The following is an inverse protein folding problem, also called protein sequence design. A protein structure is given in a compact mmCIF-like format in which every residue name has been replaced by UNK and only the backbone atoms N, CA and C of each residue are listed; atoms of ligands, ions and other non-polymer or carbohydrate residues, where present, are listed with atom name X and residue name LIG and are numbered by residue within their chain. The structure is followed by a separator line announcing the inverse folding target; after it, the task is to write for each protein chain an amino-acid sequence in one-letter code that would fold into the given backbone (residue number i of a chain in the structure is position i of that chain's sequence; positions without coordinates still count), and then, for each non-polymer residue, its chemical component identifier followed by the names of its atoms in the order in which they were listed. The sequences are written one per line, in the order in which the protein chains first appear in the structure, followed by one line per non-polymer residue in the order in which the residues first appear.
data_IF_631936169283
#
_entry.id   IF_631936169283
#
_cell.length_a   1.000
_cell.length_b   1.000
_cell.length_c   1.000
_cell.angle_alpha   90.00
_cell.angle_beta   90.00
_cell.angle_gamma   90.00
#
_symmetry.space_group_name_H-M   'P 1'
#
loop_
_entity.id
_entity.type
_entity.pdbx_description
1 polymer ?
#
# COMPACT_ATOMS: atom_id res chain seq x y z
N UNK A 1 -19.70 4.17 1.27
CA UNK A 1 -18.70 2.95 1.43
C UNK A 1 -19.48 2.90 -0.34
N UNK A 2 -20.33 2.34 -0.18
CA UNK A 2 -21.13 1.94 -1.92
C UNK A 2 -20.69 3.06 -2.79
N UNK A 3 -20.99 4.50 -2.81
CA UNK A 3 -20.05 5.18 -3.94
C UNK A 3 -18.75 4.95 -3.85
N UNK A 4 -18.18 4.81 -3.07
CA UNK A 4 -16.46 4.66 -3.42
C UNK A 4 -16.16 2.95 -4.06
N UNK A 5 -17.19 1.86 -3.69
CA UNK A 5 -17.11 0.67 -4.44
C UNK A 5 -17.08 0.57 -5.76
N UNK A 6 -18.29 1.47 -6.32
CA UNK A 6 -18.93 1.75 -7.33
C UNK A 6 -19.26 2.78 -8.11
N UNK A 7 -19.17 4.02 -7.43
CA UNK A 7 -19.97 5.46 -7.60
C UNK A 7 -18.68 6.45 -8.17
N UNK A 8 -17.70 6.61 -8.26
CA UNK A 8 -16.74 7.50 -8.56
C UNK A 8 -17.23 8.04 -9.94
N UNK A 9 -17.30 9.31 -9.79
CA UNK A 9 -17.44 10.22 -10.66
C UNK A 9 -16.45 10.61 -11.52
N UNK A 10 -15.20 10.59 -11.05
CA UNK A 10 -14.03 11.01 -12.08
C UNK A 10 -13.88 12.54 -12.44
N UNK A 11 -14.86 13.36 -11.85
CA UNK A 11 -14.75 14.91 -12.47
C UNK A 11 -13.36 15.46 -12.85
N UNK A 12 -13.18 15.82 -13.44
CA UNK A 12 -11.56 16.57 -14.30
C UNK A 12 -11.12 17.60 -13.56
N UNK A 13 -12.26 18.55 -13.16
CA UNK A 13 -11.89 19.61 -12.38
C UNK A 13 -11.44 18.66 -10.33
N UNK A 14 -12.18 18.22 -10.21
CA UNK A 14 -12.06 17.39 -8.94
C UNK A 14 -10.99 16.53 -8.86
N UNK A 15 -10.40 15.90 -10.12
CA UNK A 15 -8.94 15.46 -10.14
C UNK A 15 -7.68 16.41 -9.72
N UNK A 16 -7.93 17.48 -10.90
CA UNK A 16 -6.69 18.46 -10.78
C UNK A 16 -6.16 18.86 -9.36
N UNK A 17 -7.68 19.22 -8.91
CA UNK A 17 -7.58 19.72 -7.44
C UNK A 17 -6.83 18.85 -6.65
N UNK A 18 -7.25 17.56 -6.44
CA UNK A 18 -6.35 17.02 -5.60
C UNK A 18 -5.23 16.57 -6.17
N UNK A 19 -4.50 16.36 -7.55
CA UNK A 19 -3.69 16.49 -7.74
C UNK A 19 -2.78 17.71 -6.85
N UNK A 20 -3.34 18.82 -6.88
CA UNK A 20 -2.93 19.93 -5.98
C UNK A 20 -2.39 19.25 -4.23
N UNK A 21 -3.65 18.55 -3.63
CA UNK A 21 -3.37 18.22 -2.69
C UNK A 21 -2.16 17.09 -2.71
N UNK A 22 -2.08 16.17 -3.07
CA UNK A 22 -1.33 15.12 -3.49
C UNK A 22 0.14 15.83 -3.64
N UNK A 23 0.21 16.64 -4.61
CA UNK A 23 1.78 16.77 -4.55
C UNK A 23 1.71 17.88 -3.27
N UNK A 24 1.09 18.57 -2.82
CA UNK A 24 1.81 19.32 -0.90
C UNK A 24 2.00 18.06 -0.39
N UNK A 25 1.48 17.19 0.06
CA UNK A 25 1.90 16.11 0.51
C UNK A 25 2.83 15.67 0.38
N UNK A 26 3.31 15.37 -0.92
CA UNK A 26 4.64 14.22 -1.29
C UNK A 26 5.83 15.86 -0.63
N UNK A 27 5.80 17.10 -1.39
CA UNK A 27 6.58 17.88 -0.87
C UNK A 27 6.47 18.07 0.40
N UNK A 28 5.66 18.24 1.62
CA UNK A 28 5.84 17.94 2.75
C UNK A 28 6.37 16.95 3.13
N UNK A 29 6.81 15.68 2.55
CA UNK A 29 7.50 14.30 2.94
C UNK A 29 8.80 14.59 2.48
N UNK A 30 9.59 15.75 1.72
CA UNK A 30 10.85 16.01 1.50
C UNK A 30 11.69 16.62 2.82
N UNK A 31 12.66 16.24 3.14
CA UNK A 31 14.02 16.17 3.75
C UNK A 31 14.58 15.35 3.82
N UNK A 32 15.82 15.64 4.98
CA UNK A 32 16.76 14.45 5.34
C UNK A 32 15.98 12.97 5.07
N UNK A 33 15.55 12.67 5.85
CA UNK A 33 14.38 11.21 5.98
C UNK A 33 14.11 11.11 4.30
N UNK A 34 13.74 11.88 4.02
CA UNK A 34 13.00 11.07 2.59
C UNK A 34 14.89 10.96 1.68
N UNK A 35 16.17 11.41 1.62
CA UNK A 35 17.27 11.87 0.96
C UNK A 35 17.41 10.30 1.63
N UNK A 36 17.76 10.15 3.12
CA UNK A 36 18.28 8.93 3.25
C UNK A 36 17.63 7.58 2.85
N UNK A 37 16.36 8.13 2.59
CA UNK A 37 15.72 6.80 2.32
C UNK A 37 15.56 6.09 0.83
N UNK A 38 15.11 7.21 0.28
CA UNK A 38 15.81 7.04 -1.16
C UNK A 38 17.01 5.99 -1.85
N UNK A 39 17.92 6.78 -0.98
CA UNK A 39 19.62 5.84 -0.53
C UNK A 39 19.51 4.25 -0.42
N UNK A 40 18.54 4.25 0.90
CA UNK A 40 18.18 3.11 1.56
C UNK A 40 17.46 1.79 0.64
N UNK A 41 16.93 2.41 0.28
CA UNK A 41 15.27 1.47 0.02
C UNK A 41 15.78 0.65 -1.15
N UNK A 42 16.41 1.11 -2.24
CA UNK A 42 16.76 0.16 -3.35
C UNK A 42 17.93 -0.69 -2.78
N UNK A 43 18.38 -0.83 -2.26
CA UNK A 43 19.46 -1.98 -1.18
C UNK A 43 18.75 -2.94 -0.72
N UNK A 44 17.43 -2.37 0.41
CA UNK A 44 16.52 -2.84 1.27
C UNK A 44 15.57 -4.07 0.33
N UNK A 45 15.31 -3.36 -0.76
CA UNK A 45 14.24 -3.48 -1.49
C UNK A 45 14.53 -4.29 -3.10
N UNK A 46 15.89 -4.50 -2.85
CA UNK A 46 17.06 -5.14 -3.79
C UNK A 46 16.00 -5.66 -5.25
N UNK A 47 16.29 -5.23 -6.40
CA UNK A 47 15.79 -5.57 -7.82
C UNK A 47 14.32 -5.71 -7.48
N UNK A 48 13.67 -5.47 -6.43
CA UNK A 48 12.04 -5.20 -6.75
C UNK A 48 11.62 -4.17 -6.75
N UNK A 49 10.67 -4.07 -7.62
CA UNK A 49 9.76 -3.09 -7.63
C UNK A 49 9.19 -2.35 -6.35
N UNK A 50 9.30 -3.10 -5.11
CA UNK A 50 8.84 -2.26 -4.09
C UNK A 50 9.97 -0.67 -3.97
N UNK A 51 11.12 -0.73 -4.63
CA UNK A 51 12.11 0.24 -4.61
C UNK A 51 11.75 1.26 -5.21
N UNK A 52 11.04 0.94 -6.25
CA UNK A 52 10.43 2.01 -7.18
C UNK A 52 8.87 2.42 -7.23
N UNK A 53 7.97 1.83 -6.62
CA UNK A 53 6.52 2.31 -6.41
C UNK A 53 6.48 2.57 -4.90
N UNK A 54 6.58 3.69 -4.91
CA UNK A 54 6.27 4.55 -3.29
C UNK A 54 4.93 4.40 -3.54
N UNK A 55 4.17 4.78 -2.70
CA UNK A 55 2.89 5.02 -2.21
C UNK A 55 2.30 6.27 -2.86
N UNK A 56 3.11 7.60 -2.40
CA UNK A 56 3.17 8.72 -2.91
C UNK A 56 3.12 9.02 -4.18
N UNK A 57 3.75 8.32 -5.50
CA UNK A 57 3.74 7.70 -6.26
C UNK A 57 4.87 9.02 -7.06
N UNK A 58 4.62 9.00 -8.43
CA UNK A 58 6.11 9.81 -8.80
C UNK A 58 5.40 11.01 -9.39
N UNK A 59 5.99 12.12 -9.41
CA UNK A 59 5.27 13.66 -9.60
C UNK A 59 5.23 13.97 -10.85
N UNK A 60 6.17 13.23 -11.68
CA UNK A 60 5.69 13.61 -13.41
C UNK A 60 4.13 12.92 -13.96
N UNK A 61 3.97 11.59 -13.24
CA UNK A 61 2.77 11.23 -13.33
C UNK A 61 1.49 12.16 -12.64
N UNK A 62 1.86 12.26 -11.22
CA UNK A 62 0.65 13.34 -10.33
C UNK A 62 0.42 14.43 -11.05
N UNK A 63 1.55 15.12 -11.48
CA UNK A 63 1.29 16.59 -12.51
C UNK A 63 0.42 15.85 -13.81
N UNK A 64 1.23 15.21 -14.75
CA UNK A 64 0.82 15.15 -15.97
C UNK A 64 -0.11 13.93 -16.55
N UNK A 65 -0.54 13.00 -15.35
CA UNK A 65 -1.14 11.93 -15.38
C UNK A 65 -2.09 12.04 -16.19
N UNK A 66 -2.74 11.54 -17.23
CA UNK A 66 -4.20 11.60 -17.99
C UNK A 66 -4.94 10.92 -17.13
N UNK A 67 -6.41 11.84 -16.76
CA UNK A 67 -7.30 10.85 -16.08
C UNK A 67 -7.67 10.29 -16.22
N UNK A 68 -7.90 9.47 -17.76
CA UNK A 68 -8.54 8.11 -17.95
C UNK A 68 -7.66 6.66 -18.03
N UNK A 69 -6.02 7.78 -16.69
CA UNK A 69 -5.43 6.37 -15.79
C UNK A 69 -5.90 5.82 -14.71
N UNK A 70 -6.67 7.14 -14.46
CA UNK A 70 -7.13 6.91 -12.73
C UNK A 70 -8.70 5.93 -12.91
N UNK A 71 -9.64 6.24 -14.05
CA UNK A 71 -10.36 5.86 -14.27
C UNK A 71 -10.15 4.21 -14.93
N UNK A 72 -9.23 3.89 -15.35
CA UNK A 72 -8.67 2.63 -15.84
C UNK A 72 -8.47 1.52 -15.07
N UNK A 73 -7.46 2.14 -14.02
CA UNK A 73 -6.99 1.64 -12.54
C UNK A 73 -8.54 0.99 -11.83
N UNK A 74 -9.24 2.21 -11.40
CA UNK A 74 -10.35 1.66 -10.62
C UNK A 74 -11.24 0.75 -11.16
N UNK A 75 -11.56 0.96 -12.39
CA UNK A 75 -12.49 -0.25 -13.11
C UNK A 75 -11.94 -1.73 -13.12
N UNK A 76 -10.35 -1.34 -13.33
CA UNK A 76 -9.57 -2.62 -13.36
C UNK A 76 -9.72 -3.67 -11.78
N UNK A 77 -9.26 -2.65 -10.62
CA UNK A 77 -9.38 -3.23 -9.76
C UNK A 77 -10.14 -2.83 -8.53
N UNK A 78 -11.13 -1.82 -8.68
CA UNK A 78 -12.39 -1.88 -7.71
C UNK A 78 -12.87 -2.71 -8.11
N UNK A 79 -13.45 -3.89 -7.87
CA UNK A 79 -13.81 -4.77 -8.09
C UNK A 79 -13.92 -6.05 -7.17
N UNK A 80 -15.58 -6.52 -6.84
CA UNK A 80 -15.94 -7.43 -5.71
C UNK A 80 -15.07 -8.57 -5.34
N UNK A 81 -14.16 -9.47 -6.33
CA UNK A 81 -13.55 -10.34 -5.29
C UNK A 81 -11.73 -9.76 -4.78
N UNK A 82 -12.11 -8.69 -5.16
CA UNK A 82 -10.56 -7.78 -4.21
C UNK A 82 -11.67 -6.93 -3.09
N UNK A 83 -12.64 -6.61 -3.20
CA UNK A 83 -13.25 -5.89 -1.71
C UNK A 83 -13.77 -6.54 -0.35
N UNK A 84 -13.73 -6.36 0.77
CA UNK A 84 -14.05 -6.45 1.77
C UNK A 84 -14.73 -5.75 2.35
N UNK A 85 -16.67 -5.83 2.90
CA UNK A 85 -16.73 -5.17 3.72
C UNK A 85 -16.83 -4.93 4.93
N UNK A 86 -16.43 -4.27 5.87
CA UNK A 86 -16.30 -4.21 7.69
C UNK A 86 -16.80 -3.39 7.79
N UNK A 87 -17.67 -3.10 8.95
CA UNK A 87 -18.68 -2.45 9.64
C UNK A 87 -18.55 -3.12 11.23
N UNK A 88 -17.65 -1.97 12.07
CA UNK A 88 -17.82 -2.18 13.77
C UNK A 88 -18.07 -0.94 14.02
N UNK A 89 -18.81 -1.06 15.19
CA UNK A 89 -20.11 -0.22 16.43
C UNK A 89 -20.95 -0.83 16.86
N UNK A 90 -21.49 0.36 17.27
CA UNK A 90 -22.96 -0.35 18.22
C UNK A 90 -24.38 -0.36 17.19
N UNK A 91 -23.95 -1.45 16.63
CA UNK A 91 -25.09 -1.82 15.04
C UNK A 91 -25.76 -3.34 15.52
N UNK A 92 -27.05 -3.15 14.99
CA UNK A 92 -28.09 -4.50 14.83
C UNK A 92 -26.97 -5.40 13.71
N UNK A 93 -26.44 -6.27 13.93
CA UNK A 93 -25.57 -7.29 13.09
C UNK A 93 -26.34 -7.25 11.77
N UNK A 94 -27.75 -8.34 12.34
CA UNK A 94 -28.29 -8.66 11.11
C UNK A 94 -28.91 -7.84 10.51
N UNK A 95 -29.21 -6.46 10.71
CA UNK A 95 -29.70 -5.50 9.84
C UNK A 95 -28.91 -5.34 9.31
N UNK A 96 -27.65 -4.31 9.64
CA UNK A 96 -26.68 -4.45 9.19
C UNK A 96 -26.05 -5.18 7.62
N UNK A 97 -25.96 -6.82 7.43
CA UNK A 97 -25.95 -7.58 6.70
C UNK A 97 -26.89 -7.75 5.51
N UNK A 98 -28.29 -7.47 5.76
CA UNK A 98 -29.09 -7.13 4.98
C UNK A 98 -28.89 -6.06 4.22
N UNK A 99 -28.68 -4.49 5.09
CA UNK A 99 -28.28 -3.52 4.57
C UNK A 99 -26.93 -3.70 3.50
N UNK A 100 -25.72 -4.42 3.69
CA UNK A 100 -24.77 -4.90 2.77
C UNK A 100 -24.84 -5.71 1.67
N UNK A 101 -25.79 -6.52 2.10
CA UNK A 101 -26.97 -7.35 0.85
C UNK A 101 -27.29 -7.17 -0.12
N UNK A 102 -28.06 -5.41 0.54
CA UNK A 102 -29.02 -4.97 -0.39
C UNK A 102 -27.91 -3.81 -1.30
N UNK A 103 -27.24 -3.17 -0.96
CA UNK A 103 -26.17 -2.41 -1.34
C UNK A 103 -25.32 -2.97 -2.68
N UNK A 104 -24.70 -4.03 -2.08
CA UNK A 104 -23.42 -4.45 -2.59
C UNK A 104 -23.45 -5.63 -3.90
N UNK A 105 -24.87 -6.26 -3.46
CA UNK A 105 -24.86 -7.73 -4.51
C UNK A 105 -25.04 -7.42 -5.76
N UNK A 106 -25.66 -5.72 -6.52
CA UNK A 106 -25.27 -6.24 -7.57
C UNK A 106 -24.28 -6.18 -8.40
N UNK A 107 -23.45 -5.31 -7.59
CA UNK A 107 -21.82 -5.54 -8.20
C UNK A 107 -21.27 -6.65 -8.99
N UNK A 108 -20.96 -6.25 -9.92
CA UNK A 108 -19.95 -7.93 -10.85
C UNK A 108 -18.69 -7.71 -10.78
N UNK A 109 -17.84 -8.43 -11.06
CA UNK A 109 -16.71 -8.22 -11.38
C UNK A 109 -16.46 -7.69 -13.14
N UNK A 110 -15.40 -7.36 -13.54
CA UNK A 110 -15.69 -7.46 -15.35
C UNK A 110 -15.10 -8.26 -15.65
N UNK A 111 -15.66 -8.73 -17.34
CA UNK A 111 -15.51 -10.03 -17.84
C UNK A 111 -14.12 -10.42 -18.13
N UNK A 112 -13.12 -9.72 -18.39
CA UNK A 112 -11.99 -9.90 -18.36
C UNK A 112 -10.97 -9.63 -17.76
N UNK A 113 -11.45 -10.20 -16.18
CA UNK A 113 -10.08 -9.66 -14.87
C UNK A 113 -8.97 -9.56 -15.17
N UNK A 114 -8.34 -8.64 -14.55
CA UNK A 114 -6.84 -8.55 -14.74
C UNK A 114 -6.09 -9.62 -13.54
N UNK A 115 -5.34 -10.24 -13.53
CA UNK A 115 -4.91 -11.39 -12.29
C UNK A 115 -3.93 -9.79 -11.66
N UNK A 116 -4.36 -9.85 -10.66
CA UNK A 116 -3.35 -9.36 -9.22
C UNK A 116 -2.04 -9.99 -9.48
N UNK A 117 -1.13 -9.37 -10.06
CA UNK A 117 0.57 -10.17 -9.77
C UNK A 117 0.83 -10.00 -8.25
N UNK A 118 1.32 -11.12 -7.86
CA UNK A 118 2.39 -10.80 -6.46
C UNK A 118 3.61 -10.67 -7.03
N UNK A 119 3.95 -9.26 -6.52
CA UNK A 119 6.00 -9.48 -5.97
C UNK A 119 6.46 -9.80 -5.17
N UNK A 120 7.76 -10.66 -5.32
CA UNK A 120 8.62 -11.08 -4.38
C UNK A 120 10.03 -10.14 -4.21
N UNK A 121 10.52 -10.31 -2.97
CA UNK A 121 11.72 -9.64 -3.01
C UNK A 121 13.13 -10.81 -3.44
N UNK A 122 13.66 -10.55 -4.35
CA UNK A 122 14.60 -11.31 -4.94
C UNK A 122 15.19 -11.66 -3.60
N UNK A 123 16.08 -13.23 -4.01
CA UNK A 123 17.46 -13.58 -2.81
C UNK A 123 18.44 -12.69 -3.62
N UNK A 124 19.56 -13.08 -1.98
CA UNK A 124 20.33 -12.10 -2.56
C UNK A 124 21.62 -13.38 -1.83
N UNK A 125 22.80 -13.67 -2.44
CA UNK A 125 23.60 -14.75 -1.74
C UNK A 125 25.00 -13.65 -0.58
N UNK A 126 25.34 -12.29 -1.21
CA UNK A 126 25.77 -11.51 -0.70
C UNK A 126 25.45 -10.93 0.62
N UNK A 127 25.67 -10.29 1.36
CA UNK A 127 25.38 -9.82 2.55
C UNK A 127 25.48 -7.87 1.84
N UNK A 128 24.35 -6.94 1.19
CA UNK A 128 24.08 -5.75 0.98
C UNK A 128 24.25 -4.86 2.11
N UNK A 129 24.47 -3.75 2.06
CA UNK A 129 25.40 -3.19 2.68
C UNK A 129 24.82 -1.46 1.99
N UNK A 130 23.81 -0.71 2.76
CA UNK A 130 23.93 0.10 2.42
C UNK A 130 24.41 2.31 3.84
N UNK A 131 25.12 2.76 3.31
CA UNK A 131 25.63 3.82 4.35
C UNK A 131 25.21 5.04 3.42
N UNK A 132 24.56 5.55 4.07
CA UNK A 132 23.59 6.93 4.02
C UNK A 132 23.97 7.87 4.93
N UNK A 133 24.09 9.50 4.64
CA UNK A 133 24.23 10.17 5.08
C UNK A 133 23.96 11.80 4.94
N UNK A 134 23.78 12.35 5.15
CA UNK A 134 22.66 13.89 5.17
C UNK A 134 23.41 14.75 5.50
N UNK A 135 23.73 15.65 5.82
CA UNK A 135 24.28 17.44 6.48
C UNK A 135 22.44 17.61 7.18
N UNK A 136 21.21 17.48 7.66
CA UNK A 136 20.27 17.85 7.85
C UNK A 136 20.12 16.66 8.95
N UNK A 137 20.76 15.58 9.06
CA UNK A 137 20.08 13.94 10.07
C UNK A 137 20.32 14.62 11.41
N UNK A 138 19.64 14.66 12.24
CA UNK A 138 19.70 14.62 13.32
C UNK A 138 20.09 13.71 14.18
N UNK A 139 20.12 12.29 13.80
CA UNK A 139 20.61 10.97 14.50
C UNK A 139 21.18 10.39 13.77
N UNK A 140 21.58 9.21 14.15
CA UNK A 140 22.13 7.80 13.90
C UNK A 140 21.54 6.82 13.59
N UNK A 141 21.31 5.74 13.07
CA UNK A 141 20.66 4.37 12.67
C UNK A 141 21.81 3.75 12.13
N UNK A 142 21.39 2.14 13.16
CA UNK A 142 22.41 0.89 12.47
C UNK A 142 21.57 0.10 12.82
N UNK A 143 21.03 -0.75 11.36
CA UNK A 143 20.01 -1.80 11.41
C UNK A 143 20.72 -2.74 10.59
N UNK A 144 20.47 -3.90 11.09
CA UNK A 144 20.74 -5.45 10.59
C UNK A 144 19.36 -5.65 10.73
N UNK A 145 18.84 -5.97 8.87
CA UNK A 145 17.91 -6.81 8.23
C UNK A 145 18.40 -8.34 7.97
N UNK A 146 17.31 -9.10 8.74
CA UNK A 146 17.20 -10.37 7.92
C UNK A 146 15.70 -10.71 7.48
N UNK A 147 15.89 -11.12 5.74
CA UNK A 147 14.56 -11.28 5.02
C UNK A 147 14.46 -12.70 5.13
N UNK A 148 12.80 -12.89 5.34
CA UNK A 148 12.05 -14.25 5.29
C UNK A 148 11.15 -14.16 4.69
N UNK A 149 10.51 -15.25 4.26
CA UNK A 149 9.07 -15.23 3.14
C UNK A 149 7.94 -14.72 4.32
N UNK A 150 7.11 -14.15 4.06
CA UNK A 150 6.23 -13.74 5.24
C UNK A 150 5.59 -14.91 5.81
N UNK A 151 5.53 -15.02 7.28
CA UNK A 151 4.53 -16.00 7.69
C UNK A 151 2.95 -15.79 7.56
N UNK A 152 2.46 -17.46 7.48
CA UNK A 152 0.95 -17.28 7.46
C UNK A 152 0.36 -16.52 8.68
N UNK A 153 0.06 -15.79 9.36
CA UNK A 153 -0.91 -15.27 10.35
C UNK A 153 -2.10 -15.57 10.46
N UNK A 154 -2.79 -16.33 9.53
CA UNK A 154 -4.18 -16.30 9.53
C UNK A 154 -4.56 -17.96 9.98
N UNK A 155 -3.71 -18.70 10.55
CA UNK A 155 -3.54 -19.57 11.34
C UNK A 155 -3.50 -19.72 12.64
N UNK A 156 -3.66 -20.36 13.94
CA UNK A 156 -3.88 -20.61 15.50
C UNK A 156 -1.89 -21.00 15.21
N UNK A 157 -1.51 -21.69 14.26
CA UNK A 157 -0.39 -21.85 14.70
C UNK A 157 0.83 -20.48 14.11
N UNK A 158 0.38 -20.51 12.99
CA UNK A 158 1.05 -18.63 12.75
C UNK A 158 0.67 -17.58 13.45
N UNK A 159 0.12 -17.88 13.74
CA UNK A 159 -0.42 -16.34 15.11
C UNK A 159 0.36 -17.00 16.03
N UNK A 160 0.42 -17.88 16.82
CA UNK A 160 1.34 -18.42 17.77
C UNK A 160 3.01 -17.78 17.85
N UNK A 161 3.57 -18.48 16.70
CA UNK A 161 4.74 -17.82 16.20
C UNK A 161 4.79 -16.80 15.79
N UNK A 162 4.45 -15.69 15.34
CA UNK A 162 3.81 -14.10 15.49
C UNK A 162 4.36 -13.75 16.95
N UNK A 163 3.49 -14.26 17.76
CA UNK A 163 3.31 -13.73 19.54
C UNK A 163 5.20 -14.03 19.94
N UNK A 164 5.68 -15.32 19.55
CA UNK A 164 6.87 -15.87 19.94
C UNK A 164 7.90 -14.72 19.38
N UNK A 165 8.32 -14.39 18.28
CA UNK A 165 8.81 -13.67 17.35
C UNK A 165 8.81 -11.87 17.94
N UNK A 166 7.50 -11.80 18.43
CA UNK A 166 7.31 -10.12 18.90
C UNK A 166 8.13 -10.33 20.13
N UNK A 167 7.16 -11.36 21.04
CA UNK A 167 8.27 -11.45 22.41
C UNK A 167 9.17 -11.39 22.53
N UNK A 168 10.61 -12.55 21.85
CA UNK A 168 11.91 -12.76 21.40
C UNK A 168 12.47 -11.00 20.86
N UNK A 169 11.75 -10.50 20.48
CA UNK A 169 11.73 -9.04 19.75
C UNK A 169 11.76 -7.76 20.85
N UNK A 170 11.16 -8.05 21.39
CA UNK A 170 11.09 -7.13 22.47
C UNK A 170 11.79 -7.59 23.71
N UNK A 171 12.47 -8.68 23.89
CA UNK A 171 13.42 -9.17 25.16
C UNK A 171 14.72 -8.74 24.70
N UNK A 172 15.17 -8.20 23.55
CA UNK A 172 16.49 -8.11 22.72
C UNK A 172 16.63 -6.51 22.53
#
# INVERSE_FOLDING_TARGET
LEDWANGLSFDNNEIDKERGVVFSEWRSGLGANKRLLDKFLPVLYYKSRYAERLPIGDTAILLHGKAERLTSFYNTWYRPDLMAVVIVGDINVDDMEKEIIKRFSSLKNPVNEQKKEIYTLPEHQKTLVSIATDPEATYSRAMIVYKHPSEDNNSVDGYKRYLMNNLFNSMM
#
